data_IF_232916974164
#
_entry.id   IF_232916974164
#
_cell.length_a   1.000
_cell.length_b   1.000
_cell.length_c   1.000
_cell.angle_alpha   90.00
_cell.angle_beta   90.00
_cell.angle_gamma   90.00
#
_symmetry.space_group_name_H-M   'P 1'
#
loop_
_entity.id
_entity.type
_entity.pdbx_description
1 polymer ?
#
# COMPACT_ATOMS: atom_id res chain seq x y z
N UNK A 1 -0.60 -31.06 2.23
CA UNK A 1 -0.35 -30.18 1.20
C UNK A 1 0.54 -30.22 0.45
N UNK A 2 0.39 -30.63 -0.71
CA UNK A 2 1.60 -30.39 -1.78
C UNK A 2 1.91 -28.44 -1.70
N UNK A 3 3.13 -28.71 -1.50
CA UNK A 3 3.57 -27.48 -1.19
C UNK A 3 4.72 -26.50 -2.47
N UNK A 4 3.71 -26.38 -3.50
CA UNK A 4 4.82 -26.00 -4.83
C UNK A 4 5.44 -24.80 -4.42
N UNK A 5 6.52 -24.70 -4.26
CA UNK A 5 7.46 -23.63 -3.93
C UNK A 5 7.46 -22.66 -5.39
N UNK A 6 5.99 -21.43 -5.26
CA UNK A 6 5.94 -20.50 -6.56
C UNK A 6 6.01 -19.08 -6.38
N UNK A 7 7.46 -18.71 -6.78
CA UNK A 7 7.72 -17.28 -6.67
C UNK A 7 6.67 -16.39 -7.51
N UNK A 8 6.48 -15.43 -6.52
CA UNK A 8 5.03 -14.51 -6.51
C UNK A 8 6.18 -12.94 -7.23
N UNK A 9 5.26 -12.49 -8.04
CA UNK A 9 6.08 -10.80 -8.40
C UNK A 9 5.37 -10.10 -8.26
N UNK A 10 5.30 -9.16 -7.39
CA UNK A 10 4.14 -7.84 -6.87
C UNK A 10 4.53 -6.75 -7.69
N UNK A 11 4.06 -5.97 -8.75
CA UNK A 11 4.05 -4.65 -8.78
C UNK A 11 2.77 -3.80 -7.98
N UNK A 12 3.66 -2.81 -7.44
CA UNK A 12 2.55 -1.74 -7.56
C UNK A 12 3.06 -0.03 -7.91
N UNK A 13 1.64 0.50 -8.01
CA UNK A 13 1.87 1.30 -8.57
C UNK A 13 0.95 2.71 -7.61
N UNK A 14 1.69 3.68 -7.80
CA UNK A 14 1.41 5.15 -7.19
C UNK A 14 -0.06 6.13 -8.17
N UNK A 15 -0.48 6.57 -6.90
CA UNK A 15 -1.63 7.34 -7.79
C UNK A 15 -1.83 8.60 -7.08
N UNK A 16 -2.31 9.73 -7.89
CA UNK A 16 -2.79 10.82 -7.49
C UNK A 16 -4.27 10.83 -6.79
N UNK A 17 -4.44 10.73 -5.91
CA UNK A 17 -6.06 11.11 -5.25
C UNK A 17 -6.76 12.17 -6.27
N UNK A 18 -7.71 11.67 -6.87
CA UNK A 18 -9.05 12.45 -7.38
C UNK A 18 -10.13 12.48 -6.72
N UNK A 19 -10.21 12.31 -6.07
CA UNK A 19 -12.06 11.97 -5.07
C UNK A 19 -12.48 10.65 -4.63
N UNK A 20 -13.37 11.10 -3.83
CA UNK A 20 -14.13 9.61 -3.03
C UNK A 20 -14.07 9.25 -1.97
N UNK A 21 -13.97 8.17 -1.27
CA UNK A 21 -14.06 7.54 0.07
C UNK A 21 -13.57 6.52 0.09
N UNK A 22 -12.76 5.84 1.03
CA UNK A 22 -12.72 4.72 0.77
C UNK A 22 -13.87 3.61 1.07
N UNK A 23 -13.74 2.34 0.93
CA UNK A 23 -15.12 1.52 1.12
C UNK A 23 -14.40 0.31 0.81
N UNK A 24 -14.31 -0.76 1.69
CA UNK A 24 -14.01 -2.46 2.10
C UNK A 24 -15.27 -2.39 0.90
N UNK A 25 -14.25 -4.25 0.21
CA UNK A 25 -15.31 -4.42 -0.19
C UNK A 25 -15.16 -6.02 -0.42
N UNK A 26 -14.95 -7.03 -0.73
CA UNK A 26 -14.92 -8.93 -0.57
C UNK A 26 -13.67 -9.30 0.11
N UNK A 27 -12.46 -8.47 -0.82
CA UNK A 27 -10.94 -8.64 -0.79
C UNK A 27 -10.74 -7.95 0.32
N UNK A 28 -11.65 -7.33 1.55
CA UNK A 28 -10.83 -6.65 2.61
C UNK A 28 -12.21 -6.06 3.68
N UNK A 29 -11.68 -6.30 4.95
CA UNK A 29 -12.49 -6.20 6.12
C UNK A 29 -12.45 -4.74 6.11
N UNK A 30 -11.25 -3.99 5.77
CA UNK A 30 -11.19 -2.55 6.02
C UNK A 30 -10.78 -1.67 5.16
N UNK A 31 -11.11 -0.39 4.86
CA UNK A 31 -10.29 0.63 3.93
C UNK A 31 -10.29 1.89 4.83
N UNK A 32 -9.33 2.64 5.11
CA UNK A 32 -8.94 3.83 5.40
C UNK A 32 -7.65 4.49 4.98
N UNK A 33 -7.67 6.02 4.75
CA UNK A 33 -6.96 6.85 4.63
C UNK A 33 -5.82 6.61 5.78
N UNK A 34 -4.62 7.03 5.47
CA UNK A 34 -3.68 6.32 6.36
C UNK A 34 -2.09 7.38 6.42
N UNK A 35 -1.59 8.05 7.04
CA UNK A 35 -0.67 9.35 7.14
C UNK A 35 0.50 7.95 7.11
N UNK A 36 2.08 8.02 6.83
CA UNK A 36 2.81 7.47 7.15
C UNK A 36 3.09 7.62 8.59
N UNK A 37 2.80 8.33 9.14
CA UNK A 37 3.20 7.89 10.51
C UNK A 37 2.33 7.19 11.63
N UNK A 38 0.71 7.29 10.95
CA UNK A 38 0.21 5.91 11.49
C UNK A 38 0.38 4.58 11.19
N UNK A 39 0.50 4.45 9.79
CA UNK A 39 1.14 3.46 9.39
C UNK A 39 2.38 2.55 9.80
N UNK A 40 3.20 3.33 10.20
CA UNK A 40 4.22 3.09 11.29
C UNK A 40 3.82 1.86 12.51
N UNK A 41 2.62 2.18 13.39
CA UNK A 41 1.77 1.77 13.97
C UNK A 41 1.35 0.71 13.71
N UNK A 42 1.36 0.37 12.74
CA UNK A 42 0.47 -0.89 12.09
C UNK A 42 1.01 -2.28 11.66
N UNK A 43 0.43 -3.43 11.91
CA UNK A 43 0.54 -4.62 12.01
C UNK A 43 0.57 -5.07 10.34
N UNK A 44 1.59 -4.45 9.84
CA UNK A 44 1.24 -4.40 7.94
C UNK A 44 2.26 -5.96 7.73
N UNK A 45 2.51 -6.70 6.43
CA UNK A 45 2.58 -7.40 5.84
C UNK A 45 3.64 -7.23 5.34
N UNK A 46 4.81 -7.65 5.43
CA UNK A 46 6.42 -7.18 5.17
C UNK A 46 6.81 -6.29 4.57
N UNK A 47 7.24 -5.99 3.45
CA UNK A 47 7.47 -4.87 3.06
C UNK A 47 6.29 -3.55 2.44
N UNK A 48 5.28 -3.76 3.05
CA UNK A 48 4.28 -2.71 2.73
C UNK A 48 4.75 -1.40 2.83
N UNK A 49 5.07 -0.96 4.47
CA UNK A 49 5.92 0.03 4.80
C UNK A 49 6.39 0.64 4.03
N UNK A 50 7.91 -0.07 3.40
CA UNK A 50 9.12 0.54 2.56
C UNK A 50 8.63 0.80 1.56
N UNK A 51 7.39 -0.07 1.00
CA UNK A 51 7.18 0.21 -0.36
C UNK A 51 5.70 1.43 0.11
N UNK A 52 5.68 2.17 0.84
CA UNK A 52 4.74 3.20 0.97
C UNK A 52 5.49 4.76 0.95
N UNK A 53 6.49 4.27 1.73
CA UNK A 53 7.44 5.25 1.87
C UNK A 53 8.31 5.48 0.76
N UNK A 54 8.86 4.56 -0.63
CA UNK A 54 9.30 4.91 -1.62
C UNK A 54 8.06 5.22 -2.84
N UNK A 55 6.81 5.18 -2.69
CA UNK A 55 5.75 5.54 -3.48
C UNK A 55 5.66 7.22 -3.18
N UNK A 56 5.86 7.41 -1.85
CA UNK A 56 4.91 8.92 -1.62
C UNK A 56 6.47 9.75 -1.52
N UNK A 57 7.85 9.12 -1.11
CA UNK A 57 8.80 10.41 -1.12
C UNK A 57 9.04 10.83 -2.80
N UNK A 58 8.54 9.99 -3.96
CA UNK A 58 9.03 10.88 -5.01
C UNK A 58 7.99 11.40 -5.63
N UNK A 59 7.12 11.33 -4.85
CA UNK A 59 6.04 11.80 -5.77
C UNK A 59 5.92 12.85 -4.83
N UNK A 60 6.02 13.32 -3.70
CA UNK A 60 6.43 14.86 -3.23
C UNK A 60 7.40 16.09 -3.70
N UNK A 61 8.57 15.47 -4.70
CA UNK A 61 9.44 16.06 -5.79
C UNK A 61 8.94 16.38 -7.03
N UNK A 62 7.66 15.58 -7.70
CA UNK A 62 6.83 15.85 -8.94
C UNK A 62 6.14 16.64 -8.80
N UNK A 63 5.56 17.59 -7.85
CA UNK A 63 4.72 18.48 -7.58
C UNK A 63 5.58 19.59 -7.22
N UNK A 64 6.64 19.89 -7.81
CA UNK A 64 7.91 21.09 -7.77
C UNK A 64 7.23 21.71 -9.36
#
# INVERSE_FOLDING_TARGET
AENHAVDYLLTVFGAAYAGGEPEANDDAETAAFYTLAEMAGMPLAGDVFSVAEALLGPALGARR
#
